data_IF_433690102506
#
_entry.id   IF_433690102506
#
_cell.length_a   1.000
_cell.length_b   1.000
_cell.length_c   1.000
_cell.angle_alpha   90.00
_cell.angle_beta   90.00
_cell.angle_gamma   90.00
#
_symmetry.space_group_name_H-M   'P 1'
#
loop_
_entity.id
_entity.type
_entity.pdbx_description
1 polymer ?
#
# COMPACT_ATOMS: atom_id res chain seq x y z
N UNK A 1 -19.92 -31.61 17.15
CA UNK A 1 -18.87 -30.97 17.93
C UNK A 1 -17.33 -30.80 16.54
N UNK A 2 -17.86 -29.60 16.02
CA UNK A 2 -16.82 -28.99 15.46
C UNK A 2 -15.22 -28.48 16.42
N UNK A 3 -14.43 -29.53 16.05
CA UNK A 3 -13.09 -29.40 16.35
C UNK A 3 -12.61 -27.70 15.87
N UNK A 4 -12.54 -26.88 16.46
CA UNK A 4 -11.72 -25.56 16.54
C UNK A 4 -10.41 -25.72 15.99
N UNK A 5 -10.11 -25.89 14.67
CA UNK A 5 -8.63 -26.16 14.23
C UNK A 5 -8.12 -25.22 15.11
N UNK A 6 -7.12 -25.54 15.93
CA UNK A 6 -6.40 -24.67 16.61
C UNK A 6 -5.53 -23.65 15.91
N UNK A 7 -5.78 -22.27 16.73
CA UNK A 7 -5.37 -21.16 15.98
C UNK A 7 -3.63 -21.45 16.04
N UNK A 8 -3.12 -21.48 13.85
CA UNK A 8 -1.86 -21.39 14.18
C UNK A 8 -1.68 -20.06 14.42
N UNK A 9 -0.38 -19.68 14.80
CA UNK A 9 0.20 -18.51 14.92
C UNK A 9 0.54 -18.01 14.22
N UNK A 10 0.50 -15.99 13.82
CA UNK A 10 1.36 -16.17 12.71
C UNK A 10 2.52 -16.64 12.75
N UNK A 11 3.13 -17.02 11.37
CA UNK A 11 4.17 -17.96 10.90
C UNK A 11 5.33 -17.24 11.55
N UNK A 12 6.11 -17.74 12.22
CA UNK A 12 7.13 -17.65 13.28
C UNK A 12 8.07 -16.49 12.39
N UNK A 13 8.41 -16.69 11.28
CA UNK A 13 9.02 -15.69 10.12
C UNK A 13 8.41 -14.49 10.19
N UNK A 14 7.29 -14.46 9.84
CA UNK A 14 6.54 -13.26 9.97
C UNK A 14 6.52 -12.59 11.06
N UNK A 15 6.79 -12.83 12.40
CA UNK A 15 6.22 -12.47 13.52
C UNK A 15 7.24 -11.10 13.58
N UNK A 16 8.33 -10.76 12.64
CA UNK A 16 9.40 -9.62 12.72
C UNK A 16 8.58 -8.83 12.15
N UNK A 17 7.61 -8.61 11.48
CA UNK A 17 6.98 -7.16 10.37
C UNK A 17 6.06 -6.52 11.47
N UNK A 18 5.79 -7.77 12.73
CA UNK A 18 4.92 -7.20 13.52
C UNK A 18 4.96 -6.59 14.69
N UNK A 19 6.38 -6.70 14.82
CA UNK A 19 7.36 -5.86 15.59
C UNK A 19 8.45 -5.26 15.76
N UNK A 20 8.20 -3.46 15.30
CA UNK A 20 9.55 -2.95 14.98
C UNK A 20 11.09 -2.94 15.22
N UNK A 21 10.62 -3.16 16.90
CA UNK A 21 12.27 -3.76 17.52
C UNK A 21 12.55 -4.98 17.33
N UNK A 22 12.24 -5.83 16.55
CA UNK A 22 12.28 -7.10 16.23
C UNK A 22 14.02 -7.39 14.94
N UNK A 23 14.64 -8.09 15.48
CA UNK A 23 15.60 -8.38 14.54
C UNK A 23 15.59 -9.28 13.19
N UNK A 24 15.82 -9.29 12.08
CA UNK A 24 15.75 -10.47 10.92
C UNK A 24 16.76 -11.33 11.02
N UNK A 25 16.87 -12.40 11.09
CA UNK A 25 18.33 -13.04 10.41
C UNK A 25 17.70 -13.06 8.85
N UNK A 26 19.22 -12.60 8.90
CA UNK A 26 19.27 -12.84 7.03
C UNK A 26 18.29 -13.92 6.44
N UNK A 27 18.56 -15.03 7.04
CA UNK A 27 18.69 -16.29 6.46
C UNK A 27 17.17 -16.02 6.21
N UNK A 28 16.03 -15.82 7.33
CA UNK A 28 14.59 -15.73 7.27
C UNK A 28 14.41 -15.08 5.76
N UNK A 29 14.87 -13.84 5.72
CA UNK A 29 14.63 -12.38 4.41
C UNK A 29 14.85 -13.43 3.54
N UNK A 30 15.69 -14.20 3.39
CA UNK A 30 15.95 -14.78 2.16
C UNK A 30 15.35 -15.99 1.97
N UNK A 31 14.40 -16.18 2.55
CA UNK A 31 13.53 -17.31 2.22
C UNK A 31 12.23 -16.74 1.79
N UNK A 32 12.14 -15.72 1.48
CA UNK A 32 10.88 -14.56 1.72
C UNK A 32 10.66 -14.04 -0.28
N UNK A 33 10.00 -14.76 -0.65
CA UNK A 33 9.13 -14.88 -1.94
C UNK A 33 7.76 -14.74 -2.25
N UNK A 34 7.49 -14.84 -3.40
CA UNK A 34 6.28 -14.32 -3.88
C UNK A 34 5.41 -15.67 -3.45
N UNK A 35 6.18 -16.84 -3.86
CA UNK A 35 5.74 -17.91 -3.61
C UNK A 35 5.05 -18.27 -2.29
N UNK A 36 5.88 -18.01 -1.31
CA UNK A 36 5.87 -17.66 0.27
C UNK A 36 4.63 -16.99 0.53
N UNK A 37 4.79 -16.15 0.14
CA UNK A 37 3.44 -14.73 0.67
C UNK A 37 2.06 -15.38 0.54
N UNK A 38 2.31 -15.47 -0.97
CA UNK A 38 0.88 -15.96 -1.52
C UNK A 38 0.41 -17.49 -0.63
N UNK A 39 1.56 -18.42 -0.32
CA UNK A 39 0.55 -19.48 0.27
C UNK A 39 0.40 -18.88 1.70
N UNK A 40 1.20 -17.93 2.69
CA UNK A 40 0.51 -17.18 3.72
C UNK A 40 -0.93 -16.76 3.60
N UNK A 41 -1.08 -16.08 2.82
CA UNK A 41 -2.44 -15.02 1.87
C UNK A 41 -3.44 -16.12 2.01
N UNK A 42 -3.11 -17.46 1.15
CA UNK A 42 -4.24 -18.21 0.91
C UNK A 42 -4.68 -19.13 2.21
N UNK A 43 -3.96 -19.41 3.42
CA UNK A 43 -4.30 -19.51 4.52
C UNK A 43 -5.14 -18.92 5.27
N UNK A 44 -4.73 -17.51 5.16
CA UNK A 44 -5.66 -16.37 5.82
C UNK A 44 -6.68 -16.36 5.31
N UNK A 45 -7.19 -16.41 4.58
CA UNK A 45 -8.73 -16.53 3.31
C UNK A 45 -9.58 -17.20 3.90
N UNK A 46 -8.69 -18.34 4.53
CA UNK A 46 -9.59 -19.40 5.16
C UNK A 46 -9.90 -19.08 6.63
N UNK A 47 -9.65 -17.76 7.54
CA UNK A 47 -9.62 -17.40 8.66
C UNK A 47 -11.19 -17.31 8.91
N UNK A 48 -11.41 -17.96 10.34
CA UNK A 48 -12.49 -17.12 11.06
C UNK A 48 -12.31 -15.41 11.00
N UNK A 49 -11.23 -14.94 11.24
CA UNK A 49 -11.08 -13.06 10.85
C UNK A 49 -11.85 -12.73 10.23
N UNK A 50 -12.89 -12.52 9.76
CA UNK A 50 -13.71 -11.62 8.55
C UNK A 50 -12.62 -10.83 7.65
N UNK A 51 -11.86 -9.66 8.57
CA UNK A 51 -11.33 -8.87 7.99
C UNK A 51 -9.99 -9.49 7.30
N UNK A 52 -9.26 -10.35 8.23
CA UNK A 52 -8.02 -10.72 7.40
C UNK A 52 -8.89 -11.69 6.24
N UNK A 53 -9.78 -12.24 6.18
CA UNK A 53 -10.22 -13.31 4.98
C UNK A 53 -10.34 -12.64 3.50
N UNK A 54 -11.30 -10.94 4.42
CA UNK A 54 -11.42 -10.07 3.11
C UNK A 54 -10.50 -9.31 3.06
N UNK A 55 -9.50 -8.72 3.22
CA UNK A 55 -8.31 -8.47 2.84
C UNK A 55 -7.60 -9.36 2.03
N UNK A 56 -7.42 -10.96 2.39
CA UNK A 56 -6.81 -12.07 1.62
C UNK A 56 -7.20 -12.58 0.39
N UNK A 57 -8.65 -12.29 0.31
CA UNK A 57 -9.50 -12.20 -0.90
C UNK A 57 -8.80 -10.90 -1.65
N UNK A 58 -9.15 -9.56 -1.49
CA UNK A 58 -8.79 -8.57 -1.86
C UNK A 58 -7.52 -8.77 -2.66
N UNK A 59 -6.46 -9.29 -2.16
CA UNK A 59 -4.80 -9.36 -2.87
C UNK A 59 -5.11 -10.35 -3.57
N UNK A 60 -5.62 -11.77 -3.02
CA UNK A 60 -5.78 -12.80 -4.43
C UNK A 60 -6.51 -12.66 -5.67
N UNK A 61 -7.27 -12.07 -4.99
CA UNK A 61 -8.42 -11.86 -6.88
C UNK A 61 -8.25 -10.29 -7.38
N UNK A 62 -7.94 -9.90 -8.75
CA UNK A 62 -7.19 -8.44 -9.52
C UNK A 62 -8.92 -7.75 -9.38
N UNK A 63 -10.17 -8.62 -9.23
CA UNK A 63 -11.38 -8.11 -9.02
C UNK A 63 -11.51 -7.26 -8.50
N UNK A 64 -11.35 -7.89 -6.94
CA UNK A 64 -12.04 -7.45 -5.81
C UNK A 64 -10.60 -6.34 -5.42
N UNK A 65 -11.08 -5.22 -5.03
CA UNK A 65 -10.36 -4.12 -5.21
C UNK A 65 -10.36 -3.19 -3.70
N UNK A 66 -9.43 -3.10 -2.78
CA UNK A 66 -9.81 -2.06 -1.53
C UNK A 66 -10.19 -1.30 -2.59
N UNK A 67 -11.16 -0.20 -1.41
CA UNK A 67 -12.00 0.94 -2.34
C UNK A 67 -10.86 1.78 -1.28
N UNK A 68 -10.71 3.03 -2.42
CA UNK A 68 -9.94 4.16 -1.95
C UNK A 68 -10.21 5.62 -2.48
N UNK A 69 -10.33 6.12 -1.59
CA UNK A 69 -10.31 8.22 -1.77
C UNK A 69 -8.95 8.88 -1.68
N UNK A 70 -9.00 9.56 -2.98
CA UNK A 70 -8.23 10.52 -2.76
C UNK A 70 -7.95 11.85 -1.40
N UNK A 71 -7.04 12.25 -0.86
CA UNK A 71 -6.75 13.06 0.44
C UNK A 71 -6.47 14.32 -0.06
N UNK A 72 -6.26 15.77 -0.01
CA UNK A 72 -5.74 16.87 -0.24
C UNK A 72 -5.18 17.29 0.63
N UNK A 73 -3.78 17.53 -0.01
CA UNK A 73 -2.57 18.04 1.09
C UNK A 73 -2.98 18.71 1.91
N UNK A 74 -4.02 19.36 1.94
CA UNK A 74 -3.87 20.51 2.62
C UNK A 74 -4.72 19.98 4.10
N UNK A 75 -5.06 18.86 4.27
CA UNK A 75 -6.12 18.29 5.70
C UNK A 75 -5.21 17.45 6.25
N UNK A 76 -4.63 18.44 7.63
CA UNK A 76 -3.83 18.21 8.60
C UNK A 76 -4.10 16.37 9.33
N UNK A 77 -3.18 15.93 10.01
CA UNK A 77 -3.50 14.65 10.48
C UNK A 77 -4.81 14.81 11.30
N UNK A 78 -5.74 15.81 12.20
CA UNK A 78 -6.42 15.72 12.51
C UNK A 78 -8.13 16.34 12.07
N UNK A 79 -7.57 16.37 10.75
CA UNK A 79 -9.26 16.15 9.55
C UNK A 79 -8.92 15.00 9.03
N UNK A 80 -8.29 14.48 8.84
CA UNK A 80 -8.02 12.81 8.66
C UNK A 80 -8.71 11.39 9.65
N UNK A 81 -8.88 12.05 10.48
CA UNK A 81 -9.58 11.47 11.49
C UNK A 81 -11.08 11.35 11.47
N UNK A 82 -11.32 12.92 11.04
CA UNK A 82 -13.27 13.10 10.46
C UNK A 82 -13.60 12.35 9.26
N UNK A 83 -12.73 11.42 8.40
CA UNK A 83 -13.39 10.74 7.43
C UNK A 83 -13.98 9.57 7.91
N UNK A 84 -12.86 9.05 9.01
CA UNK A 84 -13.77 7.61 9.77
C UNK A 84 -15.75 7.62 9.40
N UNK A 85 -15.94 6.83 8.22
CA UNK A 85 -17.12 6.86 7.80
C UNK A 85 -18.19 5.68 8.74
N UNK A 86 -18.91 5.27 9.47
CA UNK A 86 -20.01 4.55 10.20
C UNK A 86 -19.90 3.10 9.33
N UNK A 87 -19.72 3.14 8.27
CA UNK A 87 -20.14 1.99 7.47
C UNK A 87 -18.44 1.30 7.10
N UNK A 88 -17.56 2.10 7.40
CA UNK A 88 -16.15 1.58 7.59
C UNK A 88 -16.07 0.30 8.16
N UNK A 89 -15.76 -1.00 7.84
CA UNK A 89 -15.06 -1.94 8.50
C UNK A 89 -13.99 -1.94 8.83
N UNK A 90 -13.08 -0.83 7.88
CA UNK A 90 -11.20 -1.16 8.02
C UNK A 90 -10.62 0.22 7.34
N UNK A 91 -10.26 0.97 8.23
CA UNK A 91 -8.99 1.58 7.05
C UNK A 91 -7.74 1.72 7.50
N UNK A 92 -6.84 1.99 6.33
CA UNK A 92 -5.65 2.26 6.67
C UNK A 92 -5.26 3.52 6.71
N UNK A 93 -3.61 3.52 7.37
CA UNK A 93 -3.53 4.70 7.12
C UNK A 93 -3.26 6.28 6.28
N UNK A 94 -2.99 7.18 6.30
CA UNK A 94 -2.86 7.69 4.72
C UNK A 94 -1.61 7.08 3.95
N UNK A 95 -1.89 6.64 2.96
CA UNK A 95 -0.29 6.57 2.49
C UNK A 95 -0.26 7.47 1.17
N UNK A 96 1.12 8.60 1.31
CA UNK A 96 1.74 8.87 0.04
C UNK A 96 2.46 8.34 -0.42
N UNK A 97 2.26 7.97 -1.42
CA UNK A 97 3.31 7.99 -2.68
C UNK A 97 4.66 8.40 -2.47
N UNK A 98 5.66 7.13 -2.15
CA UNK A 98 7.04 7.22 -1.75
C UNK A 98 7.54 8.28 -3.13
N UNK A 99 8.05 9.07 -2.42
CA UNK A 99 8.44 10.44 -3.46
C UNK A 99 10.02 9.97 -4.61
N UNK A 100 9.81 8.75 -3.90
CA UNK A 100 11.41 8.51 -5.33
C UNK A 100 10.09 8.06 -6.48
N UNK A 101 8.55 7.66 -6.45
CA UNK A 101 8.12 7.04 -7.75
C UNK A 101 7.36 8.82 -8.28
N UNK A 102 7.75 9.72 -7.76
CA UNK A 102 6.73 11.03 -7.45
C UNK A 102 7.21 11.54 -9.42
N UNK A 103 6.36 12.39 -9.68
CA UNK A 103 6.56 13.31 -10.93
C UNK A 103 8.18 13.58 -11.00
N UNK A 104 8.38 13.94 -12.36
CA UNK A 104 9.85 14.21 -12.52
C UNK A 104 10.23 15.64 -11.93
N UNK A 105 11.62 15.19 -10.99
CA UNK A 105 11.84 16.34 -10.36
C UNK A 105 13.19 17.48 -11.10
N UNK A 106 13.84 16.76 -11.86
CA UNK A 106 14.85 17.25 -12.86
C UNK A 106 15.99 16.34 -12.86
N UNK A 107 16.72 16.28 -13.59
CA UNK A 107 18.32 15.67 -13.77
C UNK A 107 18.47 14.62 -14.97
N UNK A 108 17.43 14.90 -15.53
CA UNK A 108 17.23 14.69 -17.28
C UNK A 108 18.60 16.02 -18.50
N UNK A 109 19.16 15.71 -18.57
CA UNK A 109 19.74 16.56 -19.62
C UNK A 109 19.97 16.32 -20.83
N UNK A 110 19.47 17.28 -21.94
CA UNK A 110 20.21 17.40 -23.28
C UNK A 110 21.48 18.46 -23.57
N UNK A 111 21.98 18.30 -24.47
CA UNK A 111 23.09 18.33 -24.89
C UNK A 111 22.73 19.84 -26.02
N UNK A 112 22.78 21.16 -25.69
CA UNK A 112 22.44 22.47 -26.61
C UNK A 112 23.70 23.15 -27.19
N UNK A 113 24.05 23.35 -27.61
CA UNK A 113 24.86 24.35 -28.16
C UNK A 113 26.21 24.58 -27.00
N UNK A 114 26.91 23.31 -26.71
CA UNK A 114 27.92 23.44 -25.68
C UNK A 114 27.53 23.51 -24.56
N UNK A 115 26.51 23.50 -24.05
CA UNK A 115 25.86 23.11 -22.64
C UNK A 115 24.35 22.20 -22.02
N UNK A 116 24.53 21.89 -20.79
CA UNK A 116 23.45 20.85 -20.55
C UNK A 116 22.56 21.55 -20.43
N UNK A 117 21.02 21.48 -20.95
CA UNK A 117 19.97 21.99 -20.23
C UNK A 117 19.01 20.83 -20.11
N UNK A 118 18.14 20.95 -18.74
CA UNK A 118 17.29 20.23 -18.38
C UNK A 118 16.11 20.21 -19.21
N UNK A 119 15.61 18.91 -19.44
CA UNK A 119 14.81 18.65 -20.46
C UNK A 119 13.15 19.74 -19.59
N UNK A 120 13.45 20.04 -18.96
CA UNK A 120 12.20 20.98 -18.02
C UNK A 120 11.81 21.88 -18.49
N UNK A 121 13.14 22.56 -18.89
CA UNK A 121 13.29 24.36 -19.59
C UNK A 121 13.01 24.20 -21.23
N UNK A 122 12.88 23.38 -21.22
CA UNK A 122 12.30 23.01 -23.57
C UNK A 122 10.99 22.43 -23.26
N UNK A 123 10.73 21.43 -22.45
CA UNK A 123 9.38 21.14 -22.56
C UNK A 123 8.34 21.84 -21.59
N UNK A 124 6.93 22.30 -21.98
CA UNK A 124 6.38 22.85 -20.92
C UNK A 124 6.04 21.72 -20.63
N UNK A 125 5.41 21.08 -21.12
CA UNK A 125 4.26 19.39 -20.47
C UNK A 125 5.50 19.39 -19.50
N UNK A 126 6.67 19.09 -19.46
CA UNK A 126 7.06 18.41 -18.26
C UNK A 126 7.18 19.62 -17.25
N UNK A 127 7.49 20.47 -17.45
CA UNK A 127 7.29 21.89 -16.65
C UNK A 127 6.16 21.60 -15.68
N UNK A 128 4.86 21.57 -16.37
CA UNK A 128 3.67 21.37 -15.68
C UNK A 128 3.55 20.40 -14.90
N UNK A 129 4.18 19.21 -15.31
CA UNK A 129 3.91 18.08 -14.99
C UNK A 129 5.29 17.56 -13.69
N UNK A 130 5.93 18.58 -13.58
CA UNK A 130 7.00 17.96 -12.60
C UNK A 130 6.40 19.79 -11.20
N UNK A 131 5.36 20.18 -11.43
CA UNK A 131 4.82 20.69 -10.40
C UNK A 131 3.72 20.19 -9.64
N UNK A 132 2.73 19.14 -10.16
CA UNK A 132 1.87 18.39 -9.38
C UNK A 132 2.59 18.01 -8.37
N UNK A 133 2.13 17.80 -6.80
CA UNK A 133 2.24 17.75 -5.62
C UNK A 133 1.67 15.92 -5.79
N UNK A 134 2.20 15.30 -5.57
CA UNK A 134 1.83 13.83 -4.71
C UNK A 134 0.62 13.86 -4.37
N UNK A 135 -0.32 13.18 -4.78
CA UNK A 135 -1.72 12.90 -4.28
C UNK A 135 -1.77 12.01 -3.12
N UNK A 136 -2.15 12.21 -2.04
CA UNK A 136 -2.18 11.26 -0.66
C UNK A 136 -3.55 10.60 -0.86
N UNK A 137 -3.50 8.97 -0.33
CA UNK A 137 -4.40 8.14 -0.70
C UNK A 137 -5.20 7.77 0.63
N UNK A 138 -6.41 7.17 1.04
CA UNK A 138 -6.79 6.64 1.95
C UNK A 138 -7.70 5.11 1.65
N UNK A 139 -6.94 4.44 1.76
CA UNK A 139 -7.70 3.04 1.29
C UNK A 139 -8.29 2.38 2.40
N UNK A 140 -10.02 1.98 2.54
CA UNK A 140 -10.60 1.16 3.65
C UNK A 140 -11.53 -0.02 2.82
N UNK A 141 -12.14 -0.45 3.90
CA UNK A 141 -13.08 -2.22 3.45
C UNK A 141 -14.27 -1.24 3.74
N UNK A 142 -15.39 -1.24 3.23
CA UNK A 142 -16.65 -1.41 3.75
C UNK A 142 -16.93 -2.57 4.79
N UNK A 143 -18.63 -2.16 5.23
CA UNK A 143 -18.73 -3.72 6.19
C UNK A 143 -20.14 -4.19 5.18
N UNK A 144 -20.23 -4.03 3.94
CA UNK A 144 -20.51 -4.79 2.83
C UNK A 144 -19.60 -5.90 2.06
N UNK A 145 -20.39 -6.90 2.00
CA UNK A 145 -19.84 -8.25 1.41
C UNK A 145 -19.02 -7.51 0.13
N UNK A 146 -17.64 -8.08 -0.06
CA UNK A 146 -16.92 -7.85 -1.58
C UNK A 146 -17.99 -8.22 -2.58
N UNK A 147 -18.22 -7.10 -3.47
CA UNK A 147 -19.09 -7.30 -4.94
C UNK A 147 -17.66 -7.28 -6.08
N UNK A 148 -17.98 -8.50 -6.46
CA UNK A 148 -16.98 -8.90 -7.42
C UNK A 148 -18.32 -8.99 -8.77
#
# INVERSE_FOLDING_TARGET
MHKSKGWEPTPPRLLPILDPSAHWPVDHYLEWNDDFINQVVVSWMEREDELLSQLSACYLNPVLTLKWTEVDDETSPAALEKVKHPEWHFQTEVLVPNPRYGYYTGGIFVWEKDQRVDVRERSPFIKEFSRLSPKSYLFYVDKSPLEG
#
